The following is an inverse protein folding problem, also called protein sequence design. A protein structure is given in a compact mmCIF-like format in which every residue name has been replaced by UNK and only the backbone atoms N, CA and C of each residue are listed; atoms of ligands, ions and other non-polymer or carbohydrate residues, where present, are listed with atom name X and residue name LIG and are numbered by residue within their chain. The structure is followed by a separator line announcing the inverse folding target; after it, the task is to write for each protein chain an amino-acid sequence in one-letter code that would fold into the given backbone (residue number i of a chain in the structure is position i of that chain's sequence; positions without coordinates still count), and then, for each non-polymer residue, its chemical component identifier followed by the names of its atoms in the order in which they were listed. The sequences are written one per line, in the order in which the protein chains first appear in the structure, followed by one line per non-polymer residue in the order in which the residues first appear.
data_IF_517024699699
#
_entry.id   IF_517024699699
#
_cell.length_a   1.000
_cell.length_b   1.000
_cell.length_c   1.000
_cell.angle_alpha   90.00
_cell.angle_beta   90.00
_cell.angle_gamma   90.00
#
_symmetry.space_group_name_H-M   'P 1'
#
loop_
_entity.id
_entity.type
_entity.pdbx_description
1 polymer ?
#
# COMPACT_ATOMS: atom_id res chain seq x y z
N UNK A 1 -8.79 -18.75 -26.91
CA UNK A 1 -8.27 -17.14 -27.13
C UNK A 1 -8.79 -16.31 -26.60
N UNK A 2 -9.91 -16.19 -25.72
CA UNK A 2 -10.36 -15.24 -24.77
C UNK A 2 -10.39 -15.73 -23.46
N UNK A 3 -9.90 -16.93 -23.32
CA UNK A 3 -9.53 -17.08 -21.53
C UNK A 3 -7.69 -17.09 -21.47
N UNK A 4 -7.05 -16.95 -22.75
CA UNK A 4 -5.45 -16.72 -22.79
C UNK A 4 -5.78 -15.64 -22.70
N UNK A 5 -6.47 -14.54 -23.13
CA UNK A 5 -6.94 -12.67 -23.30
C UNK A 5 -6.83 -12.48 -21.26
N UNK A 6 -7.77 -13.17 -20.81
CA UNK A 6 -8.02 -13.11 -19.32
C UNK A 6 -6.53 -13.46 -18.57
N UNK A 7 -5.82 -14.47 -18.62
CA UNK A 7 -4.77 -15.05 -17.79
C UNK A 7 -3.41 -14.02 -18.26
N UNK A 8 -3.51 -13.40 -19.30
CA UNK A 8 -2.40 -12.70 -19.30
C UNK A 8 -2.90 -11.26 -18.64
N UNK A 9 -3.67 -10.48 -18.54
CA UNK A 9 -4.15 -9.56 -18.48
C UNK A 9 -4.18 -9.23 -16.75
N UNK A 10 -4.50 -10.89 -16.15
CA UNK A 10 -4.75 -10.70 -14.65
C UNK A 10 -2.88 -11.16 -14.18
N UNK A 11 -2.26 -11.36 -15.30
CA UNK A 11 -0.68 -11.70 -14.43
C UNK A 11 -0.23 -10.41 -15.20
N UNK A 12 -0.25 -9.25 -16.10
CA UNK A 12 -0.18 -8.63 -16.35
C UNK A 12 -0.12 -7.29 -14.99
N UNK A 13 -1.38 -7.51 -14.39
CA UNK A 13 -1.52 -6.94 -13.42
C UNK A 13 -0.71 -7.59 -12.14
N UNK A 14 -0.82 -8.47 -12.10
CA UNK A 14 0.30 -9.10 -11.10
C UNK A 14 1.36 -8.40 -10.89
N UNK A 15 2.10 -8.66 -11.90
CA UNK A 15 3.55 -7.95 -12.42
C UNK A 15 3.65 -6.24 -11.93
N UNK A 16 2.49 -5.90 -12.14
CA UNK A 16 2.82 -4.44 -12.14
C UNK A 16 2.66 -4.03 -10.03
N UNK A 17 1.74 -4.38 -9.90
CA UNK A 17 2.13 -5.29 -7.89
C UNK A 17 3.18 -5.72 -7.65
N UNK A 18 3.85 -6.14 -8.49
CA UNK A 18 5.70 -6.89 -8.00
C UNK A 18 6.00 -5.82 -8.28
N UNK A 19 5.85 -5.17 -9.09
CA UNK A 19 7.12 -4.19 -9.73
C UNK A 19 6.91 -2.95 -8.93
N UNK A 20 5.66 -2.39 -8.42
CA UNK A 20 5.55 -1.61 -7.26
C UNK A 20 5.89 -1.84 -5.78
N UNK A 21 5.90 -2.88 -5.63
CA UNK A 21 6.31 -3.64 -3.98
C UNK A 21 7.74 -3.46 -4.06
N UNK A 22 8.70 -3.82 -5.31
CA UNK A 22 9.88 -3.72 -5.74
C UNK A 22 10.30 -2.23 -5.91
N UNK A 23 9.86 -0.76 -6.39
CA UNK A 23 10.15 1.07 -6.41
C UNK A 23 9.82 1.09 -5.34
N UNK A 24 8.46 0.27 -4.16
CA UNK A 24 9.11 0.96 -2.51
C UNK A 24 10.25 1.20 -2.31
N UNK A 25 10.76 -0.18 -2.15
CA UNK A 25 11.56 -0.59 -1.52
C UNK A 25 13.01 -0.03 -2.00
N UNK A 26 13.19 0.13 -3.36
CA UNK A 26 13.77 0.55 -4.25
C UNK A 26 14.20 2.37 -3.63
N UNK A 27 12.89 2.84 -3.02
CA UNK A 27 13.25 4.18 -3.45
C UNK A 27 13.92 4.57 -2.30
N UNK A 28 14.60 5.66 -2.12
CA UNK A 28 15.47 6.31 -1.04
C UNK A 28 15.97 7.42 -1.57
N UNK A 29 16.55 7.91 0.19
CA UNK A 29 16.03 7.28 1.17
C UNK A 29 14.65 7.65 1.54
N UNK A 30 14.50 7.07 2.60
CA UNK A 30 13.05 6.66 2.73
C UNK A 30 13.37 6.49 5.16
N UNK A 31 12.73 7.69 5.57
CA UNK A 31 13.41 8.35 6.96
C UNK A 31 12.43 6.82 7.91
N UNK A 32 13.27 6.24 8.40
CA UNK A 32 13.24 5.05 9.61
C UNK A 32 12.68 3.48 8.35
N UNK A 33 12.31 3.64 7.10
CA UNK A 33 12.00 2.22 6.51
C UNK A 33 13.27 1.73 5.99
N UNK A 34 13.41 0.24 5.75
CA UNK A 34 14.11 -0.19 4.95
C UNK A 34 13.82 0.50 3.52
N UNK A 35 15.18 0.52 2.74
CA UNK A 35 15.09 1.26 0.97
C UNK A 35 16.63 0.23 0.53
N UNK A 36 17.16 1.23 -0.36
CA UNK A 36 18.26 0.53 -1.13
C UNK A 36 19.73 0.70 -0.41
N UNK A 37 19.76 2.12 0.84
CA UNK A 37 20.11 2.36 1.34
C UNK A 37 20.87 1.85 2.50
N UNK A 38 20.24 1.66 3.47
CA UNK A 38 19.75 0.87 4.93
C UNK A 38 18.44 0.01 4.83
N UNK A 39 18.52 -0.56 6.30
CA UNK A 39 17.21 -0.94 6.91
C UNK A 39 16.46 -0.43 7.95
N UNK A 40 16.70 1.13 7.55
CA UNK A 40 16.44 2.09 8.38
C UNK A 40 16.51 1.69 9.97
N UNK A 41 14.90 1.33 10.59
CA UNK A 41 14.88 1.53 12.03
C UNK A 41 14.54 -0.12 12.53
N UNK A 42 15.01 -0.73 11.21
CA UNK A 42 15.09 -2.61 11.60
C UNK A 42 15.71 -2.74 11.91
N UNK A 43 16.38 -4.03 12.38
CA UNK A 43 17.58 -4.98 12.54
C UNK A 43 17.19 -6.36 11.49
N UNK A 44 16.00 -6.94 11.99
CA UNK A 44 15.13 -8.36 11.31
C UNK A 44 15.11 -8.27 9.48
N UNK A 45 15.17 -7.05 9.11
CA UNK A 45 14.52 -6.89 7.47
C UNK A 45 15.37 -5.92 6.60
N UNK A 46 15.93 -6.56 5.81
CA UNK A 46 16.85 -5.89 4.74
C UNK A 46 15.67 -5.60 3.64
N UNK A 47 16.44 -5.24 2.31
CA UNK A 47 15.92 -5.31 0.87
C UNK A 47 16.02 -6.70 0.65
N UNK A 48 16.80 -7.09 0.50
CA UNK A 48 16.65 -8.86 0.15
C UNK A 48 15.53 -9.44 0.48
N UNK A 49 15.06 -9.23 1.70
CA UNK A 49 13.77 -10.10 2.19
C UNK A 49 12.49 -9.15 1.50
N UNK A 50 12.82 -8.29 1.60
CA UNK A 50 11.61 -7.34 0.64
C UNK A 50 11.22 -7.93 -0.41
N UNK A 51 12.57 -8.22 -1.52
CA UNK A 51 12.92 -8.63 -2.60
C UNK A 51 12.22 -9.94 -3.06
N UNK A 52 12.51 -10.89 -2.00
CA UNK A 52 12.22 -11.94 -2.07
C UNK A 52 10.63 -12.31 -1.60
N UNK A 53 9.85 -11.41 -0.80
CA UNK A 53 8.53 -11.49 -0.28
C UNK A 53 7.81 -10.84 -1.68
N UNK A 54 8.20 -9.80 -2.27
CA UNK A 54 7.27 -9.62 -3.64
C UNK A 54 7.10 -10.14 -4.37
N UNK A 55 8.11 -11.27 -4.91
CA UNK A 55 8.22 -12.31 -5.80
C UNK A 55 7.59 -13.69 -5.41
N UNK A 56 7.58 -13.71 -3.71
CA UNK A 56 6.60 -14.60 -3.67
C UNK A 56 5.28 -14.65 -3.38
N UNK A 57 5.01 -13.12 -3.11
CA UNK A 57 3.70 -13.09 -3.45
C UNK A 57 2.64 -12.77 -4.93
N UNK A 58 3.57 -12.42 -6.29
CA UNK A 58 3.38 -12.13 -7.25
C UNK A 58 2.15 -13.97 -7.59
N UNK A 59 2.12 -14.85 -6.98
CA UNK A 59 1.11 -15.82 -8.27
C UNK A 59 -0.22 -15.35 -7.26
N UNK A 60 -0.24 -15.14 -6.00
CA UNK A 60 -1.59 -14.78 -5.15
C UNK A 60 -2.22 -13.42 -5.32
N UNK A 61 -1.54 -12.60 -6.42
CA UNK A 61 -1.83 -11.02 -6.61
C UNK A 61 -2.53 -11.61 -8.23
N UNK A 62 -1.70 -12.82 -8.88
CA UNK A 62 -2.76 -13.15 -9.58
C UNK A 62 -3.97 -14.29 -9.62
N UNK A 63 -3.69 -14.78 -8.47
CA UNK A 63 -5.21 -15.76 -8.19
C UNK A 63 -6.02 -14.30 -7.63
N UNK A 64 -5.68 -13.38 -7.20
CA UNK A 64 -7.01 -12.24 -6.84
C UNK A 64 -7.43 -11.74 -7.78
N UNK A 65 -6.89 -11.49 -8.86
CA UNK A 65 -7.02 -10.78 -10.69
C UNK A 65 -7.78 -11.57 -10.65
N UNK A 66 -7.61 -12.65 -11.42
CA UNK A 66 -8.44 -13.78 -11.93
C UNK A 66 -9.36 -14.37 -11.21
N UNK A 67 -10.06 -14.23 -9.96
CA UNK A 67 -11.05 -14.21 -9.04
C UNK A 67 -11.69 -13.16 -9.44
N UNK A 68 -11.45 -11.98 -9.28
CA UNK A 68 -12.08 -10.99 -9.39
C UNK A 68 -12.44 -10.63 -10.95
N UNK A 69 -12.29 -11.38 -11.99
CA UNK A 69 -12.05 -10.89 -13.09
C UNK A 69 -14.01 -11.32 -13.66
N UNK A 70 -14.53 -10.68 -14.55
CA UNK A 70 -15.90 -10.53 -14.62
C UNK A 70 -16.90 -10.60 -13.34
N UNK A 71 -16.27 -10.57 -12.26
CA UNK A 71 -17.07 -10.07 -10.78
C UNK A 71 -17.42 -8.96 -10.23
N UNK A 72 -18.83 -8.61 -9.53
CA UNK A 72 -19.12 -8.40 -8.97
C UNK A 72 -18.35 -8.33 -7.49
N UNK A 73 -18.35 -6.62 -6.80
CA UNK A 73 -17.99 -6.88 -5.51
C UNK A 73 -19.35 -7.73 -4.48
N UNK A 74 -19.15 -8.40 -3.97
CA UNK A 74 -20.18 -9.55 -3.52
C UNK A 74 -19.48 -9.83 -1.78
N UNK A 75 -20.40 -10.52 -1.29
CA UNK A 75 -19.56 -11.41 -0.39
C UNK A 75 -18.78 -12.75 -0.52
N UNK A 76 -19.04 -13.22 -1.57
CA UNK A 76 -17.90 -14.22 -1.88
C UNK A 76 -16.79 -13.83 -2.58
N UNK A 77 -16.82 -12.61 -3.37
CA UNK A 77 -15.86 -12.24 -3.63
C UNK A 77 -14.47 -11.51 -2.62
N UNK A 78 -15.47 -11.18 -1.71
CA UNK A 78 -14.87 -11.00 -0.27
C UNK A 78 -14.36 -11.93 0.76
N UNK A 79 -14.70 -12.99 0.31
CA UNK A 79 -14.33 -14.31 1.25
C UNK A 79 -12.87 -15.03 0.37
N UNK A 80 -13.57 -14.68 -0.92
CA UNK A 80 -12.52 -15.71 -1.98
C UNK A 80 -11.03 -14.51 -1.39
N UNK A 81 -10.93 -13.26 -1.73
CA UNK A 81 -9.97 -12.56 -1.33
C UNK A 81 -9.22 -12.47 -0.12
N UNK A 82 -10.63 -12.77 0.82
CA UNK A 82 -9.70 -13.48 2.27
C UNK A 82 -8.91 -14.55 2.63
N UNK A 83 -9.10 -15.71 1.56
CA UNK A 83 -8.85 -16.85 1.72
C UNK A 83 -7.29 -16.89 0.73
N UNK A 84 -7.44 -16.23 -0.21
CA UNK A 84 -6.01 -15.90 -0.97
C UNK A 84 -4.89 -14.85 -0.28
N UNK A 85 -5.85 -14.01 0.54
CA UNK A 85 -5.06 -12.78 1.37
C UNK A 85 -3.99 -13.80 2.39
N UNK A 86 -4.66 -14.52 2.99
CA UNK A 86 -4.42 -15.57 4.48
C UNK A 86 -3.07 -16.45 3.75
N UNK A 87 -3.44 -17.43 2.09
CA UNK A 87 -2.39 -18.06 1.73
C UNK A 87 -0.60 -17.10 1.18
N UNK A 88 -1.24 -15.97 0.81
CA UNK A 88 -0.09 -15.20 0.02
C UNK A 88 0.50 -14.48 1.83
N UNK A 89 -0.14 -13.96 2.82
CA UNK A 89 0.46 -13.93 3.92
C UNK A 89 1.48 -14.99 4.27
N UNK A 90 1.05 -16.68 4.47
CA UNK A 90 1.67 -17.63 5.04
C UNK A 90 2.97 -17.65 4.00
N UNK A 91 2.62 -17.45 2.60
CA UNK A 91 3.68 -17.27 1.36
C UNK A 91 5.04 -16.40 1.54
N UNK A 92 4.38 -15.16 2.21
CA UNK A 92 5.65 -14.17 2.57
C UNK A 92 6.15 -14.69 3.71
N UNK A 93 5.33 -14.62 4.47
CA UNK A 93 6.16 -15.70 6.28
C UNK A 93 7.61 -16.48 5.70
N UNK A 94 6.83 -17.48 5.37
CA UNK A 94 8.04 -18.37 4.39
C UNK A 94 9.08 -18.13 4.18
N UNK A 95 8.69 -17.33 2.94
CA UNK A 95 9.96 -16.55 2.56
C UNK A 95 10.81 -15.92 3.07
N UNK A 96 10.49 -14.94 4.20
CA UNK A 96 10.91 -14.06 4.67
C UNK A 96 11.36 -14.73 6.47
N UNK A 97 11.39 -15.91 6.28
CA UNK A 97 11.69 -16.99 7.69
C UNK A 97 11.07 -16.28 8.78
N UNK A 98 9.53 -16.08 8.66
CA UNK A 98 8.53 -15.44 9.98
C UNK A 98 8.69 -13.53 9.66
N UNK A 99 9.35 -13.02 9.12
CA UNK A 99 9.69 -11.66 9.07
C UNK A 99 8.29 -11.13 8.54
N UNK A 100 7.90 -10.29 9.31
CA UNK A 100 6.32 -9.54 8.70
C UNK A 100 7.14 -8.33 7.75
N UNK A 101 7.13 -8.71 6.19
CA UNK A 101 7.72 -7.37 5.16
C UNK A 101 6.34 -6.63 5.13
N UNK A 102 5.69 -7.49 4.55
CA UNK A 102 4.32 -6.66 3.35
C UNK A 102 3.10 -7.02 3.97
N UNK A 103 2.56 -7.64 5.16
CA UNK A 103 1.07 -7.60 5.65
C UNK A 103 0.26 -6.90 5.15
N UNK A 104 0.68 -5.80 5.43
CA UNK A 104 -0.81 -4.33 5.09
C UNK A 104 -0.65 -4.33 3.74
N UNK A 105 0.14 -4.47 2.47
CA UNK A 105 0.26 -4.35 1.42
C UNK A 105 -0.75 -5.48 0.69
N UNK A 106 -0.69 -6.71 1.36
CA UNK A 106 -0.87 -7.91 0.95
C UNK A 106 -2.48 -7.41 1.28
N UNK A 107 -3.08 -6.76 2.16
CA UNK A 107 -4.79 -6.03 2.05
C UNK A 107 -4.60 -4.93 1.23
N UNK A 108 -3.98 -3.83 1.01
CA UNK A 108 -4.47 -2.64 -0.05
C UNK A 108 -4.08 -3.40 -1.21
N UNK A 109 -3.32 -3.99 -1.60
CA UNK A 109 -3.14 -3.93 -3.26
C UNK A 109 -3.76 -5.47 -3.41
N UNK A 110 -4.24 -6.00 -2.44
CA UNK A 110 -5.21 -7.24 -3.15
C UNK A 110 -6.52 -6.32 -3.09
N UNK A 111 -6.84 -5.52 -2.36
CA UNK A 111 -8.23 -5.26 -2.61
C UNK A 111 -8.15 -4.20 -4.15
N UNK A 112 -7.23 -3.53 -4.38
CA UNK A 112 -6.74 -2.49 -5.50
C UNK A 112 -7.07 -3.58 -7.02
N UNK A 113 -6.17 -4.52 -6.76
CA UNK A 113 -6.11 -5.18 -7.77
C UNK A 113 -7.40 -6.05 -7.94
N UNK A 114 -8.43 -6.99 -6.77
CA UNK A 114 -9.02 -6.74 -7.39
C UNK A 114 -10.62 -6.11 -7.79
N UNK A 115 -10.32 -4.35 -7.26
CA UNK A 115 -11.45 -3.82 -8.10
C UNK A 115 -10.74 -3.01 -9.28
N UNK A 116 -9.72 -3.06 -9.72
CA UNK A 116 -9.23 -3.04 -11.08
C UNK A 116 -9.21 -3.90 -12.31
N UNK A 117 -8.83 -5.23 -11.42
CA UNK A 117 -9.52 -6.10 -12.35
C UNK A 117 -10.63 -6.60 -12.96
N UNK A 118 -11.56 -6.35 -11.80
CA UNK A 118 -13.08 -6.29 -12.28
C UNK A 118 -13.72 -5.40 -12.97
N UNK A 119 -13.32 -3.80 -13.03
CA UNK A 119 -13.70 -2.79 -13.88
C UNK A 119 -13.13 -2.82 -14.90
N UNK A 120 -11.99 -3.82 -15.56
CA UNK A 120 -11.09 -3.87 -16.80
C UNK A 120 -12.10 -4.22 -17.29
N UNK A 121 -12.28 -6.01 -16.65
CA UNK A 121 -12.96 -6.87 -17.45
C UNK A 121 -14.69 -6.42 -17.94
N UNK A 122 -15.19 -5.92 -16.87
CA UNK A 122 -16.77 -4.88 -17.19
C UNK A 122 -16.73 -3.89 -18.81
N UNK A 123 -15.77 -3.04 -17.70
CA UNK A 123 -15.67 -1.96 -18.94
C UNK A 123 -14.44 -1.16 -20.28
N UNK A 124 -13.81 -2.18 -20.12
CA UNK A 124 -11.79 -2.47 -21.17
C UNK A 124 -11.10 -0.95 -20.42
N UNK A 125 -11.71 -0.53 -19.23
CA UNK A 125 -11.22 0.90 -19.16
C UNK A 125 -10.79 1.36 -17.02
N UNK A 126 -10.38 1.72 -16.40
CA UNK A 126 -10.16 1.86 -15.56
C UNK A 126 -10.40 3.50 -15.12
N UNK A 127 -11.26 3.82 -13.89
CA UNK A 127 -11.25 5.00 -13.51
C UNK A 127 -11.44 4.88 -11.62
N UNK A 128 -10.42 5.79 -11.90
CA UNK A 128 -10.56 5.43 -10.34
C UNK A 128 -11.11 5.79 -8.51
N UNK A 129 -12.07 6.67 -9.35
CA UNK A 129 -13.21 7.01 -8.32
C UNK A 129 -13.83 5.66 -8.26
N UNK A 130 -14.32 5.43 -9.07
CA UNK A 130 -14.82 3.81 -9.31
C UNK A 130 -14.61 2.97 -8.08
N UNK A 131 -13.05 2.50 -8.54
CA UNK A 131 -12.03 1.82 -7.75
C UNK A 131 -12.09 1.95 -6.41
N UNK A 132 -11.82 3.04 -5.84
CA UNK A 132 -12.15 3.69 -4.19
C UNK A 132 -13.59 3.11 -3.81
N UNK A 133 -14.61 3.28 -4.44
CA UNK A 133 -15.57 3.04 -4.33
C UNK A 133 -16.15 1.56 -4.14
N UNK A 134 -15.84 1.00 -5.78
CA UNK A 134 -15.77 -0.78 -5.40
C UNK A 134 -14.96 -1.19 -4.34
N UNK A 135 -14.13 -0.62 -3.59
CA UNK A 135 -13.14 -1.36 -2.24
C UNK A 135 -13.93 -0.84 -1.17
N UNK A 136 -14.33 0.36 -1.06
CA UNK A 136 -15.28 0.35 0.02
C UNK A 136 -16.68 -0.17 0.51
N UNK A 137 -17.54 -0.75 -0.83
CA UNK A 137 -18.25 -1.60 -0.88
C UNK A 137 -17.73 -2.94 -0.68
N UNK A 138 -16.78 -3.33 -1.31
CA UNK A 138 -16.14 -4.64 -1.03
C UNK A 138 -15.74 -4.72 0.34
N UNK A 139 -15.10 -3.96 1.33
CA UNK A 139 -14.73 -3.93 2.75
C UNK A 139 -15.99 -3.91 3.31
N UNK A 140 -16.98 -3.82 3.18
CA UNK A 140 -18.46 -3.87 4.10
C UNK A 140 -19.21 -5.47 4.64
N UNK A 141 -18.33 -6.09 3.37
CA UNK A 141 -18.55 -7.20 3.77
C UNK A 141 -17.44 -8.07 4.77
N UNK A 142 -17.66 -8.58 5.80
CA UNK A 142 -17.54 -9.82 6.74
C UNK A 142 -16.94 -10.71 6.08
N UNK A 143 -15.57 -11.13 6.90
CA UNK A 143 -15.02 -12.09 6.40
C UNK A 143 -15.36 -13.42 7.63
N UNK A 144 -16.53 -14.18 7.09
CA UNK A 144 -16.78 -14.87 7.85
C UNK A 144 -16.31 -16.23 8.53
N UNK A 145 -15.21 -16.48 7.49
CA UNK A 145 -14.05 -17.62 7.81
C UNK A 145 -13.14 -17.05 9.07
N UNK A 146 -13.02 -15.61 9.34
CA UNK A 146 -12.58 -15.09 10.30
C UNK A 146 -12.57 -15.73 11.58
N UNK A 147 -11.68 -16.78 12.28
CA UNK A 147 -11.48 -17.05 13.51
C UNK A 147 -11.00 -15.96 13.85
N UNK A 148 -11.48 -15.30 15.35
CA UNK A 148 -11.26 -14.02 15.91
C UNK A 148 -10.16 -13.76 16.20
N UNK A 149 -9.20 -14.38 16.70
CA UNK A 149 -8.12 -15.10 17.31
C UNK A 149 -6.55 -14.75 17.09
N UNK A 150 -6.71 -14.19 16.20
CA UNK A 150 -4.97 -13.69 15.19
C UNK A 150 -5.11 -12.16 16.08
N UNK A 151 -3.60 -12.07 16.94
CA UNK A 151 -3.38 -10.92 17.54
C UNK A 151 -2.42 -10.23 16.59
N UNK A 152 -2.95 -9.28 16.03
CA UNK A 152 -1.88 -8.28 15.33
C UNK A 152 -1.54 -6.94 15.62
N UNK A 153 -0.22 -5.97 15.06
CA UNK A 153 0.04 -4.94 15.53
C UNK A 153 -1.16 -3.96 15.74
N UNK A 154 -2.06 -3.68 14.40
CA UNK A 154 -3.03 -3.23 13.70
C UNK A 154 -4.52 -3.47 15.05
N UNK A 155 -4.55 -4.59 15.54
CA UNK A 155 -5.78 -4.85 16.57
C UNK A 155 -5.61 -4.65 18.08
N UNK A 156 -3.94 -4.76 18.42
CA UNK A 156 -3.29 -4.07 19.66
C UNK A 156 -3.83 -2.63 19.07
N UNK A 157 -3.62 -2.15 18.46
CA UNK A 157 -3.41 -0.33 18.06
C UNK A 157 -4.74 0.30 18.11
N UNK A 158 -5.59 -0.61 17.49
CA UNK A 158 -6.75 -0.52 17.68
C UNK A 158 -7.65 -0.44 18.82
N UNK A 159 -7.31 -1.52 20.25
CA UNK A 159 -7.65 -1.93 21.40
C UNK A 159 -6.86 -0.33 22.25
N UNK A 160 -5.66 0.29 21.48
CA UNK A 160 -5.29 1.30 22.47
C UNK A 160 -5.96 2.32 22.44
N UNK A 161 -6.07 2.73 20.95
CA UNK A 161 -6.32 4.04 20.97
C UNK A 161 -7.07 4.34 19.75
N UNK A 162 -8.15 3.43 19.44
CA UNK A 162 -9.25 3.11 18.26
C UNK A 162 -9.02 3.55 17.02
N UNK A 163 -7.89 3.20 16.93
CA UNK A 163 -7.41 3.40 14.98
C UNK A 163 -7.49 2.40 14.54
N UNK A 164 -8.73 2.64 13.32
CA UNK A 164 -8.90 1.01 12.57
C UNK A 164 -7.81 1.01 11.35
N UNK A 165 -6.70 1.37 11.15
CA UNK A 165 -5.42 1.16 10.68
C UNK A 165 -5.83 0.85 9.14
N UNK A 166 -5.45 -0.61 8.54
CA UNK A 166 -5.61 -0.61 6.93
C UNK A 166 -6.88 -1.04 6.92
N UNK A 167 -7.74 -1.65 7.65
CA UNK A 167 -8.79 -1.67 7.59
C UNK A 167 -9.72 -0.04 7.21
N UNK A 168 -9.49 0.72 8.19
CA UNK A 168 -9.99 2.12 8.22
C UNK A 168 -9.88 2.55 6.85
N UNK A 169 -8.36 2.47 6.52
CA UNK A 169 -8.44 2.79 5.33
C UNK A 169 -9.10 2.39 3.88
N UNK A 170 -9.30 1.16 3.59
CA UNK A 170 -10.59 0.63 3.06
C UNK A 170 -11.64 0.57 3.20
N UNK A 171 -12.06 0.94 4.26
CA UNK A 171 -13.22 1.43 4.42
C UNK A 171 -13.26 2.69 4.24
N UNK A 172 -12.72 3.67 4.11
CA UNK A 172 -13.12 4.74 3.53
C UNK A 172 -12.22 4.83 1.90
N UNK A 173 -12.19 4.13 1.38
CA UNK A 173 -11.70 4.36 0.10
C UNK A 173 -10.00 4.61 -0.50
N UNK A 174 -9.49 4.66 0.83
CA UNK A 174 -7.89 4.52 0.87
C UNK A 174 -7.32 5.99 0.72
N UNK A 175 -7.63 6.87 1.41
CA UNK A 175 -7.64 8.70 1.41
C UNK A 175 -6.07 8.83 1.36
N UNK A 176 -5.50 8.03 1.85
CA UNK A 176 -3.75 8.45 1.89
C UNK A 176 -3.56 7.65 0.25
N UNK A 177 -3.95 7.03 -0.20
CA UNK A 177 -3.26 6.87 -1.72
C UNK A 177 -3.98 7.92 -2.17
N UNK A 178 -4.73 8.88 -2.18
CA UNK A 178 -5.58 9.56 -3.11
C UNK A 178 -4.57 10.85 -2.89
N UNK A 179 -4.35 11.38 -1.41
CA UNK A 179 -3.74 11.97 -1.59
C UNK A 179 -2.31 11.97 -2.09
N UNK A 180 -1.61 10.86 -1.64
CA UNK A 180 -0.47 10.24 -2.43
C UNK A 180 -0.30 11.13 -3.88
N UNK A 181 -1.70 10.09 -4.96
CA UNK A 181 -1.58 10.53 -5.98
C UNK A 181 -1.66 12.37 -6.39
N UNK A 182 -1.94 12.75 -5.78
CA UNK A 182 -2.69 14.46 -5.92
C UNK A 182 -1.68 15.07 -5.38
N UNK A 183 -0.86 14.87 -4.34
CA UNK A 183 0.56 15.02 -4.30
C UNK A 183 1.44 15.08 -5.24
N UNK A 184 1.36 13.73 -5.97
CA UNK A 184 2.49 13.40 -7.12
C UNK A 184 1.96 14.40 -8.37
N UNK A 185 0.96 14.60 -8.11
CA UNK A 185 0.32 15.31 -9.96
C UNK A 185 0.96 16.85 -9.80
N UNK A 186 0.53 17.27 -8.29
CA UNK A 186 0.34 18.82 -8.13
C UNK A 186 2.19 19.14 -8.42
N UNK A 187 2.99 18.27 -8.28
CA UNK A 187 4.57 18.91 -8.40
C UNK A 187 4.54 18.89 -9.56
N UNK A 188 5.36 20.72 -9.45
CA UNK A 188 5.96 20.89 -10.99
C UNK A 188 7.58 20.78 -10.75
N UNK A 189 8.08 19.33 -10.66
CA UNK A 189 9.44 18.57 -11.09
C UNK A 189 9.68 17.36 -12.17
N UNK A 190 10.76 17.55 -12.73
CA UNK A 190 10.54 16.28 -13.47
C UNK A 190 11.75 15.41 -13.03
N UNK A 191 11.83 15.41 -11.81
CA UNK A 191 12.58 14.30 -10.87
C UNK A 191 11.41 13.51 -10.06
N UNK A 192 11.18 12.07 -10.77
CA UNK A 192 10.28 11.53 -10.51
C UNK A 192 10.88 10.92 -8.77
N UNK A 193 11.81 10.20 -8.96
CA UNK A 193 12.28 10.13 -7.26
C UNK A 193 11.97 11.26 -6.60
N UNK A 194 12.05 12.35 -6.68
CA UNK A 194 11.42 14.00 -5.44
C UNK A 194 10.27 13.64 -5.82
N UNK A 195 9.27 13.33 -6.71
CA UNK A 195 7.93 13.49 -6.55
C UNK A 195 7.58 11.98 -5.36
N UNK A 196 7.82 10.85 -6.15
CA UNK A 196 7.59 9.62 -5.33
C UNK A 196 8.13 9.58 -3.48
N UNK A 197 9.15 11.10 -3.46
CA UNK A 197 9.69 10.81 -1.40
C UNK A 197 8.38 11.89 -1.36
N UNK A 198 7.79 12.62 -1.91
CA UNK A 198 6.79 13.60 -1.53
C UNK A 198 5.42 12.81 -1.33
N UNK A 199 5.44 11.82 -1.99
CA UNK A 199 4.44 11.24 -1.74
C UNK A 199 4.07 10.46 -0.55
N UNK A 200 5.15 10.04 -0.23
CA UNK A 200 5.59 9.34 0.91
C UNK A 200 5.41 10.52 2.01
N UNK A 201 6.02 11.42 1.83
CA UNK A 201 6.25 12.17 3.22
C UNK A 201 4.45 12.76 3.17
N UNK A 202 3.13 12.89 2.52
CA UNK A 202 2.30 13.59 2.77
C UNK A 202 1.67 12.34 3.16
N UNK A 203 1.80 11.03 3.13
CA UNK A 203 1.08 9.80 3.72
C UNK A 203 1.61 10.16 5.49
N UNK A 204 3.18 9.79 5.36
CA UNK A 204 3.61 10.26 6.75
C UNK A 204 2.73 11.61 7.59
N UNK A 205 2.76 12.18 6.71
CA UNK A 205 2.07 13.44 7.71
C UNK A 205 0.78 13.41 8.63
N UNK A 206 -0.25 12.97 7.91
CA UNK A 206 -1.47 12.27 7.75
C UNK A 206 -2.17 11.15 8.46
N UNK A 207 -1.42 10.23 8.38
CA UNK A 207 -1.89 8.45 8.27
C UNK A 207 -1.16 8.74 10.02
N UNK A 208 -2.89 7.74 10.42
CA UNK A 208 -2.22 7.22 11.64
C UNK A 208 -1.72 5.87 11.86
N UNK A 209 -0.41 6.02 11.16
CA UNK A 209 0.61 4.88 11.37
C UNK A 209 0.66 3.83 12.69
N UNK A 210 -0.23 2.71 12.33
CA UNK A 210 -0.12 1.71 13.45
C UNK A 210 0.86 0.99 13.72
N UNK A 211 1.83 1.49 12.56
CA UNK A 211 3.54 0.78 12.70
C UNK A 211 4.19 1.60 13.51
N UNK A 212 4.29 2.80 14.11
CA UNK A 212 4.51 3.90 14.73
C UNK A 212 3.73 3.45 16.16
N UNK A 213 2.45 3.50 16.06
CA UNK A 213 1.56 3.53 17.39
C UNK A 213 1.72 1.68 17.82
N UNK A 214 2.06 0.87 17.14
CA UNK A 214 2.45 0.05 18.30
C UNK A 214 3.83 -0.38 18.72
N UNK A 215 4.59 0.12 17.96
CA UNK A 215 6.72 0.27 18.17
C UNK A 215 6.38 1.49 19.75
N UNK A 216 5.83 2.53 19.64
CA UNK A 216 5.78 3.67 20.34
C UNK A 216 4.31 4.22 21.07
N UNK A 217 4.06 5.66 20.75
CA UNK A 217 3.01 5.95 20.90
C UNK A 217 2.54 7.12 20.59
N UNK A 218 1.35 8.16 20.93
CA UNK A 218 0.84 8.97 19.81
C UNK A 218 1.48 10.18 19.68
N UNK A 219 2.41 10.61 20.94
CA UNK A 219 3.09 11.88 20.70
C UNK A 219 4.13 11.42 19.64
N UNK A 220 5.23 10.42 19.83
CA UNK A 220 6.21 10.08 18.84
C UNK A 220 5.24 9.81 17.69
N UNK A 221 4.60 9.34 17.43
CA UNK A 221 3.39 9.92 15.79
C UNK A 221 3.07 11.43 15.76
N UNK A 222 2.78 11.99 16.33
CA UNK A 222 2.31 13.20 16.26
C UNK A 222 3.64 13.95 15.85
N UNK A 223 5.31 13.87 16.29
CA UNK A 223 6.27 14.71 16.09
C UNK A 223 6.84 14.33 14.62
N UNK A 224 6.30 12.69 14.44
CA UNK A 224 6.91 12.32 12.89
C UNK A 224 6.01 12.90 11.64
N UNK A 225 4.69 12.57 12.14
CA UNK A 225 3.63 13.73 11.25
C UNK A 225 4.10 15.00 11.25
N UNK A 226 4.27 16.01 12.25
CA UNK A 226 4.63 17.36 12.14
C UNK A 226 6.33 17.46 11.02
N UNK A 227 7.12 16.16 11.58
CA UNK A 227 8.15 16.62 10.67
C UNK A 227 8.49 16.37 8.98
N UNK A 228 7.40 15.53 8.72
CA UNK A 228 7.09 15.36 7.23
C UNK A 228 6.19 15.89 6.73
N UNK A 229 5.51 16.61 7.38
CA UNK A 229 4.83 17.80 6.75
C UNK A 229 5.46 19.23 6.61
N UNK A 230 6.56 19.49 7.63
CA UNK A 230 7.43 20.55 7.52
C UNK A 230 8.24 19.98 6.24
N UNK A 231 8.79 18.65 5.95
CA UNK A 231 9.80 17.97 4.52
C UNK A 231 8.91 18.28 3.30
N UNK A 232 7.19 18.14 3.38
CA UNK A 232 7.05 17.86 2.43
C UNK A 232 6.92 19.29 1.61
N UNK A 233 7.15 20.36 2.63
CA UNK A 233 6.71 21.93 1.73
C UNK A 233 7.55 22.55 1.09
N UNK A 234 9.08 22.08 0.72
CA UNK A 234 9.85 21.91 0.01
C UNK A 234 11.06 21.12 -0.91
N UNK A 235 11.78 21.24 -1.36
CA UNK A 235 12.42 20.63 -2.05
C UNK A 235 13.30 19.95 -1.64
N UNK A 236 13.65 18.50 -1.78
CA UNK A 236 14.11 17.33 -1.07
C UNK A 236 15.45 17.12 -1.66
N UNK A 237 16.50 17.21 -0.76
CA UNK A 237 16.13 16.89 0.47
C UNK A 237 16.39 18.50 1.20
N UNK A 238 16.13 18.26 2.15
CA UNK A 238 15.69 19.62 3.14
C UNK A 238 16.33 19.39 4.66
N UNK A 239 16.05 20.56 5.46
CA UNK A 239 16.87 19.79 6.99
C UNK A 239 15.47 19.27 7.73
N UNK A 240 14.07 19.76 7.61
CA UNK A 240 13.30 18.78 7.91
C UNK A 240 13.07 17.32 7.64
N UNK A 241 13.62 16.96 6.87
CA UNK A 241 13.69 15.75 5.99
C UNK A 241 14.56 15.24 6.47
N UNK A 242 15.74 15.52 6.98
CA UNK A 242 16.78 15.12 7.72
C UNK A 242 17.04 14.87 9.22
N UNK A 243 16.11 15.92 9.60
CA UNK A 243 15.88 15.65 10.87
C UNK A 243 14.44 14.51 11.39
N UNK A 244 13.88 14.12 10.00
CA UNK A 244 12.84 13.42 10.08
C UNK A 244 13.63 12.17 10.31
N UNK A 245 14.57 11.76 9.51
CA UNK A 245 15.11 10.27 9.33
C UNK A 245 16.26 10.19 10.60
N UNK A 246 16.70 10.87 10.99
CA UNK A 246 17.36 11.10 12.17
C UNK A 246 16.16 10.79 13.55
N UNK A 247 15.22 11.33 13.63
CA UNK A 247 14.17 10.90 14.78
C UNK A 247 13.77 9.52 14.77
N UNK A 248 13.12 9.57 13.42
CA UNK A 248 12.87 8.15 13.34
C UNK A 248 14.10 6.95 13.66
N UNK A 249 15.00 7.21 13.78
CA UNK A 249 16.49 6.49 13.95
C UNK A 249 16.19 6.83 15.68
N UNK A 250 16.58 7.79 16.07
CA UNK A 250 16.82 7.71 17.45
C UNK A 250 15.57 7.11 17.99
N UNK A 251 14.13 7.26 17.63
CA UNK A 251 13.34 6.72 18.61
C UNK A 251 12.76 5.16 18.32
N UNK A 252 13.60 4.80 17.47
CA UNK A 252 13.31 2.97 16.67
C UNK A 252 11.79 3.03 16.35
N UNK A 253 11.49 3.81 15.16
CA UNK A 253 10.23 3.80 14.48
C UNK A 253 10.00 4.02 13.02
N UNK A 254 9.10 3.05 12.34
CA UNK A 254 9.10 2.91 11.41
C UNK A 254 7.90 3.14 10.97
N UNK A 255 7.28 4.15 9.64
CA UNK A 255 6.14 4.36 9.26
C UNK A 255 6.28 3.29 8.58
N UNK A 256 6.19 1.76 8.15
CA UNK A 256 5.54 0.95 7.81
C UNK A 256 4.34 0.97 7.15
N UNK A 257 2.68 1.28 7.99
CA UNK A 257 1.66 1.40 7.02
C UNK A 257 1.69 2.48 5.97
N UNK A 258 2.32 3.85 5.89
CA UNK A 258 2.92 4.44 4.92
C UNK A 258 3.70 3.96 3.83
N UNK A 259 4.53 3.37 3.90
CA UNK A 259 5.26 2.62 3.08
C UNK A 259 4.35 1.35 2.37
N UNK A 260 3.60 0.38 2.83
CA UNK A 260 1.93 -0.38 2.15
C UNK A 260 1.52 0.95 1.31
N UNK A 261 0.85 2.08 2.07
CA UNK A 261 0.08 2.66 0.62
C UNK A 261 1.13 3.71 0.39
N UNK A 262 2.37 3.72 -0.08
CA UNK A 262 3.09 3.96 -1.28
C UNK A 262 3.17 3.23 -2.17
N UNK A 263 3.40 1.99 -1.74
CA UNK A 263 3.84 0.92 -2.94
C UNK A 263 1.78 0.69 -3.98
N UNK A 264 0.66 0.83 -3.06
CA UNK A 264 -0.33 0.79 -3.48
C UNK A 264 -0.38 2.04 -4.46
N UNK A 265 0.01 3.34 -4.03
CA UNK A 265 0.17 4.38 -5.17
C UNK A 265 0.59 4.15 -6.14
N UNK A 266 1.93 3.42 -5.70
CA UNK A 266 2.99 3.31 -7.33
C UNK A 266 2.11 2.18 -8.33
N UNK A 267 1.42 1.32 -7.42
CA UNK A 267 0.70 -0.03 -8.67
C UNK A 267 -0.46 1.37 -9.31
N UNK A 268 -0.81 1.93 -8.83
CA UNK A 268 -2.01 2.64 -9.54
C UNK A 268 -1.00 3.90 -10.76
N UNK A 269 -0.35 4.68 -10.36
CA UNK A 269 0.84 4.97 -11.27
C UNK A 269 0.96 4.42 -12.51
N UNK A 270 1.20 3.12 -12.32
CA UNK A 270 1.79 1.92 -13.25
C UNK A 270 0.70 1.57 -13.87
N UNK A 271 -0.63 1.59 -13.70
CA UNK A 271 -1.78 1.19 -14.51
C UNK A 271 -1.95 2.71 -15.54
N UNK A 272 -1.43 3.64 -15.60
CA UNK A 272 -2.09 4.96 -16.25
C UNK A 272 -1.24 4.90 -17.67
N UNK A 273 0.04 3.91 -17.22
CA UNK A 273 1.41 4.29 -18.13
C UNK A 273 1.17 3.11 -19.15
N UNK A 274 -0.15 2.08 -18.64
CA UNK A 274 0.20 0.38 -19.56
C UNK A 274 -1.43 0.35 -20.13
N UNK A 275 -2.60 1.22 -19.02
CA UNK A 275 -3.86 0.56 -19.58
C UNK A 275 -4.63 2.21 -19.84
N UNK A 276 -5.45 2.26 -20.68
CA UNK A 276 -6.23 3.74 -21.11
C UNK A 276 -7.10 3.94 -19.91
N UNK A 277 -6.23 5.30 -18.95
CA UNK A 277 -7.18 5.61 -18.06
C UNK A 277 -7.87 6.72 -18.43
N UNK A 278 -8.71 7.25 -18.60
CA UNK A 278 -9.37 8.64 -18.57
C UNK A 278 -9.65 8.80 -17.35
N UNK A 279 -9.22 9.93 -17.39
CA UNK A 279 -9.09 11.02 -16.16
C UNK A 279 -10.42 11.22 -16.18
N UNK A 280 -11.03 10.99 -16.12
CA UNK A 280 -12.76 11.33 -15.76
C UNK A 280 -12.75 12.51 -15.01
N UNK A 281 -12.39 14.13 -14.98
CA UNK A 281 -12.80 14.93 -14.62
C UNK A 281 -12.25 15.31 -13.10
N UNK A 282 -11.46 15.87 -12.93
CA UNK A 282 -10.73 16.63 -11.91
C UNK A 282 -11.47 16.12 -10.76
N UNK A 283 -11.09 14.96 -9.88
CA UNK A 283 -11.19 15.44 -8.18
C UNK A 283 -9.97 15.79 -7.42
N UNK A 284 -9.96 17.65 -7.74
CA UNK A 284 -8.99 18.46 -6.92
C UNK A 284 -10.56 19.43 -7.06
N UNK A 285 -10.94 19.91 -6.19
CA UNK A 285 -11.69 20.66 -5.88
C UNK A 285 -11.89 20.39 -4.54
#
# INVERSE_FOLDING_TARGET
MFALAVEENCRRLAQLVEEALIAEVTLSPKPGLVDAIDSGAHHDMDRALFLRSARALTPYFEEMALVSWGSSMSQELREALAAIGRKAEQAMLAATCGINTHKGAIWALGLLISAVSSQLSRKQRIFLPEVFSDIQFLTAFPDRALIQQTESHGKTVQAKYGHLGAYGEAAAGFPHVQIALADYFSRDCSNETKKRLHMLLAIIATLDDTCILYRSNQEVLALVQQLAQKANQQALPNPAFHALAAFCQSENVSPGGSADLLAASFFLLSINSVLPVNEGTTVHQ
#
